data_IF_098335532273
#
_entry.id   IF_098335532273
#
_cell.length_a   1.000
_cell.length_b   1.000
_cell.length_c   1.000
_cell.angle_alpha   90.00
_cell.angle_beta   90.00
_cell.angle_gamma   90.00
#
_symmetry.space_group_name_H-M   'P 1'
#
loop_
_entity.id
_entity.type
_entity.pdbx_description
1 polymer ?
#
# COMPACT_ATOMS: atom_id res chain seq x y z
N UNK A 1 16.67 0.98 1.07
CA UNK A 1 15.69 1.91 1.96
C UNK A 1 16.25 1.66 3.57
N UNK A 2 16.54 2.53 4.60
CA UNK A 2 16.74 2.04 5.69
C UNK A 2 15.74 1.44 5.97
N UNK A 3 15.76 0.12 7.53
CA UNK A 3 14.65 -0.33 8.05
C UNK A 3 13.47 0.66 8.65
N UNK A 4 14.56 1.76 9.01
CA UNK A 4 13.11 3.21 9.44
C UNK A 4 12.65 3.72 8.33
N UNK A 5 13.07 4.00 7.44
CA UNK A 5 12.20 4.17 5.98
C UNK A 5 11.10 3.37 5.76
N UNK A 6 11.32 2.17 5.30
CA UNK A 6 10.33 1.38 5.46
C UNK A 6 9.00 1.13 6.29
N UNK A 7 9.46 1.11 7.89
CA UNK A 7 8.90 1.28 9.21
C UNK A 7 7.84 2.46 8.88
N UNK A 8 8.26 3.66 8.35
CA UNK A 8 7.51 5.07 8.55
C UNK A 8 6.75 4.96 7.25
N UNK A 9 7.31 4.40 5.85
CA UNK A 9 6.35 4.29 5.00
C UNK A 9 5.51 3.52 5.20
N UNK A 10 5.03 2.13 5.60
CA UNK A 10 4.05 1.37 6.14
C UNK A 10 3.46 1.97 6.61
N UNK A 11 3.60 2.67 7.54
CA UNK A 11 2.84 3.22 8.66
C UNK A 11 1.96 4.35 7.97
N UNK A 12 2.28 5.02 7.04
CA UNK A 12 1.60 6.01 5.77
C UNK A 12 0.82 5.53 5.34
N UNK A 13 1.30 4.31 4.51
CA UNK A 13 0.58 3.60 3.67
C UNK A 13 -1.03 3.17 4.83
N UNK A 14 -0.92 2.57 6.03
CA UNK A 14 -1.82 2.42 7.18
C UNK A 14 -3.22 3.61 6.96
N UNK A 15 -2.07 4.53 7.62
CA UNK A 15 -2.64 5.80 7.41
C UNK A 15 -3.53 6.43 6.31
N UNK A 16 -3.41 6.65 5.19
CA UNK A 16 -3.94 6.83 4.48
C UNK A 16 -4.98 5.51 3.53
N UNK A 17 -4.93 4.28 4.04
CA UNK A 17 -5.75 3.56 3.67
C UNK A 17 -6.90 3.61 5.02
N UNK A 18 -6.64 3.80 5.88
CA UNK A 18 -7.45 4.40 7.05
C UNK A 18 -9.02 5.32 7.02
N UNK A 19 -8.07 6.28 6.30
CA UNK A 19 -8.76 8.16 5.97
C UNK A 19 -9.60 8.09 4.80
N UNK A 20 -9.16 7.19 3.63
CA UNK A 20 -9.94 7.57 2.31
C UNK A 20 -11.35 6.89 2.21
N UNK A 21 -11.50 5.44 2.89
CA UNK A 21 -12.43 4.89 3.52
C UNK A 21 -13.10 4.37 2.22
N UNK A 22 -12.92 4.42 0.63
CA UNK A 22 -12.73 3.77 -0.36
C UNK A 22 -11.35 2.95 -1.04
N UNK A 23 -11.72 2.64 -2.14
CA UNK A 23 -10.48 1.85 -3.02
C UNK A 23 -9.34 2.74 -3.67
N UNK A 24 -8.26 3.30 -3.16
CA UNK A 24 -7.15 3.74 -4.31
C UNK A 24 -6.73 3.16 -4.85
N UNK A 25 -6.30 3.32 -6.11
CA UNK A 25 -5.47 2.99 -7.51
C UNK A 25 -4.40 2.82 -7.01
N UNK A 26 -3.31 1.71 -6.80
CA UNK A 26 -2.16 1.23 -6.43
C UNK A 26 -1.05 2.49 -6.68
N UNK A 27 -1.37 3.04 -8.58
CA UNK A 27 -0.71 4.05 -9.18
C UNK A 27 -0.86 5.18 -8.01
N UNK A 28 -1.74 6.10 -7.00
CA UNK A 28 -2.41 6.63 -6.81
C UNK A 28 -1.09 6.75 -5.13
N UNK A 29 -1.23 5.47 -4.70
CA UNK A 29 -0.65 5.18 -4.09
C UNK A 29 0.74 5.33 -3.89
N UNK A 30 1.54 4.99 -5.16
CA UNK A 30 2.70 5.09 -5.12
C UNK A 30 3.27 6.07 -5.29
N UNK A 31 2.03 7.42 -6.37
CA UNK A 31 3.31 8.38 -6.00
C UNK A 31 2.85 8.75 -5.00
N UNK A 32 1.84 9.22 -4.37
CA UNK A 32 2.03 9.94 -2.66
C UNK A 32 2.97 9.29 -2.18
N UNK A 33 3.28 8.42 -2.23
CA UNK A 33 4.58 7.77 -0.64
C UNK A 33 5.85 8.01 -1.42
N UNK A 34 6.03 8.56 -2.76
CA UNK A 34 7.12 8.68 -3.27
C UNK A 34 7.84 7.21 -3.88
N UNK A 35 7.14 6.44 -4.20
CA UNK A 35 7.50 4.83 -4.47
C UNK A 35 7.19 4.23 -6.02
N UNK A 36 7.96 3.11 -6.12
CA UNK A 36 7.10 2.93 -7.11
C UNK A 36 5.98 1.44 -6.66
N UNK A 37 5.58 1.22 -7.95
CA UNK A 37 4.36 0.32 -7.65
C UNK A 37 4.29 -1.12 -6.34
N UNK A 38 5.58 -1.35 -7.27
CA UNK A 38 5.58 -3.23 -6.48
C UNK A 38 6.00 -2.75 -5.50
N UNK A 39 6.45 -1.55 -5.18
CA UNK A 39 7.22 -1.17 -3.42
C UNK A 39 5.96 -1.31 -3.07
N UNK A 40 4.64 -1.02 -3.22
CA UNK A 40 3.61 -0.95 -2.30
C UNK A 40 3.15 -2.05 -2.12
N UNK A 41 3.14 -2.50 -3.47
CA UNK A 41 2.23 -4.12 -3.53
C UNK A 41 3.31 -5.14 -2.34
N UNK A 42 3.83 -5.16 -2.44
CA UNK A 42 4.87 -5.93 -1.16
C UNK A 42 4.82 -5.35 0.34
N UNK A 43 4.53 -4.51 0.59
CA UNK A 43 3.88 -3.94 1.89
C UNK A 43 2.43 -4.45 1.68
N UNK A 44 1.59 -4.08 1.13
CA UNK A 44 0.00 -4.81 1.22
C UNK A 44 -0.08 -6.10 1.07
N UNK A 45 1.03 -6.95 0.34
CA UNK A 45 1.34 -8.37 0.96
C UNK A 45 1.20 -8.73 1.81
N UNK A 46 2.49 -7.71 3.02
CA UNK A 46 3.13 -7.98 4.37
C UNK A 46 2.30 -7.73 5.01
N UNK A 47 0.92 -6.81 5.15
CA UNK A 47 0.08 -6.14 6.05
C UNK A 47 -0.89 -7.17 5.83
N UNK A 48 -0.98 -7.92 4.88
CA UNK A 48 -2.33 -9.32 5.10
C UNK A 48 -1.45 -10.26 5.57
N UNK A 49 -0.14 -10.32 5.42
CA UNK A 49 0.69 -11.74 5.97
C UNK A 49 0.09 -11.22 7.39
N UNK A 50 0.38 -10.32 8.13
CA UNK A 50 0.20 -9.72 9.74
C UNK A 50 -1.17 -10.19 9.94
N UNK A 51 -2.33 -9.91 9.32
CA UNK A 51 -3.44 -10.36 9.52
C UNK A 51 -4.88 -9.22 9.43
N UNK A 52 -3.89 -8.07 8.62
CA UNK A 52 -4.89 -6.93 8.32
C UNK A 52 -5.58 -7.01 7.42
N UNK A 53 -6.82 -6.56 7.70
CA UNK A 53 -8.30 -6.54 6.84
C UNK A 53 -8.01 -5.99 5.65
N UNK A 54 -6.95 -6.02 4.55
CA UNK A 54 -6.96 -5.57 3.29
C UNK A 54 -7.24 -5.95 1.95
N UNK A 55 -8.55 -5.16 1.27
CA UNK A 55 -8.51 -5.85 0.01
C UNK A 55 -8.30 -5.11 -1.10
N UNK A 56 -7.91 -5.81 -2.01
CA UNK A 56 -7.52 -5.33 -3.43
C UNK A 56 -8.68 -6.36 -4.51
N UNK A 57 -8.63 -5.12 -5.08
CA UNK A 57 -9.41 -5.47 -6.69
C UNK A 57 -8.28 -5.75 -7.67
N UNK A 58 -8.09 -6.38 -8.19
CA UNK A 58 -7.74 -6.57 -9.74
C UNK A 58 -8.33 -6.46 -10.71
N UNK A 59 -7.63 -5.03 -11.83
CA UNK A 59 -8.96 -4.51 -12.97
C UNK A 59 -8.55 -5.71 -13.61
N UNK A 60 -9.31 -5.71 -15.20
CA UNK A 60 -9.22 -6.20 -16.27
C UNK A 60 -8.42 -6.50 -16.69
N UNK A 61 -7.24 -6.27 -16.32
CA UNK A 61 -5.81 -5.85 -16.63
C UNK A 61 -5.06 -6.62 -16.01
N UNK A 62 -5.15 -6.91 -14.88
CA UNK A 62 -4.28 -7.73 -13.73
C UNK A 62 -3.81 -6.78 -13.51
N UNK A 63 -3.62 -5.18 -13.01
CA UNK A 63 -2.69 -4.17 -12.37
C UNK A 63 -3.51 -3.93 -11.21
#
# INVERSE_FOLDING_TARGET
>A
MSRGDQLQRQWNLLRTLQTRGEGIPLQDLARELEVVERTIQRDLELLQKLGFPIEHEDDEIGK
#
